data_IF_640232175112
#
_entry.id   IF_640232175112
#
_cell.length_a   1.000
_cell.length_b   1.000
_cell.length_c   1.000
_cell.angle_alpha   90.00
_cell.angle_beta   90.00
_cell.angle_gamma   90.00
#
_symmetry.space_group_name_H-M   'P 1'
#
loop_
_entity.id
_entity.type
_entity.pdbx_description
1 polymer ?
#
# COMPACT_ATOMS: atom_id res chain seq x y z
N UNK A 1 30.29 -45.42 -25.00
CA UNK A 1 30.61 -44.51 -23.78
C UNK A 1 30.42 -43.14 -24.68
N UNK A 2 28.87 -42.88 -23.88
CA UNK A 2 28.70 -41.35 -23.85
C UNK A 2 27.26 -40.77 -23.75
N UNK A 3 26.82 -41.38 -22.60
CA UNK A 3 25.62 -40.88 -21.91
C UNK A 3 25.90 -39.94 -20.65
N UNK A 4 26.09 -38.69 -21.24
CA UNK A 4 26.67 -37.52 -20.04
C UNK A 4 26.20 -36.45 -20.76
N UNK A 5 25.26 -35.84 -21.10
CA UNK A 5 24.33 -34.65 -21.12
C UNK A 5 23.00 -34.79 -20.73
N UNK A 6 22.63 -34.87 -19.67
CA UNK A 6 21.24 -34.98 -18.81
C UNK A 6 21.31 -34.55 -17.73
N UNK A 7 22.50 -33.70 -17.04
CA UNK A 7 22.48 -33.20 -15.54
C UNK A 7 23.21 -31.96 -15.54
N UNK A 8 22.17 -30.82 -16.58
CA UNK A 8 22.58 -29.43 -15.93
C UNK A 8 21.56 -28.30 -16.44
N UNK A 9 20.55 -29.20 -15.54
CA UNK A 9 19.15 -28.41 -15.95
C UNK A 9 18.65 -28.22 -14.70
N UNK A 10 19.47 -28.43 -13.27
CA UNK A 10 18.87 -28.45 -12.20
C UNK A 10 19.20 -27.42 -11.12
N UNK A 11 19.76 -25.95 -11.91
CA UNK A 11 20.06 -24.85 -10.57
C UNK A 11 19.79 -23.53 -11.22
N UNK A 12 18.92 -23.18 -11.84
CA UNK A 12 17.70 -22.58 -11.53
C UNK A 12 16.17 -21.72 -11.26
N UNK A 13 16.22 -22.61 -10.25
CA UNK A 13 14.93 -22.09 -9.46
C UNK A 13 14.83 -21.89 -8.59
N UNK A 14 14.78 -20.40 -8.27
CA UNK A 14 14.11 -20.01 -6.88
C UNK A 14 15.10 -18.17 -6.70
N UNK A 15 15.00 -17.44 -7.67
CA UNK A 15 14.92 -16.28 -7.08
C UNK A 15 13.25 -15.78 -6.88
N UNK A 16 12.71 -15.71 -6.06
CA UNK A 16 11.26 -15.58 -5.28
C UNK A 16 11.19 -14.15 -5.14
N UNK A 17 11.25 -13.07 -6.44
CA UNK A 17 11.49 -11.93 -5.93
C UNK A 17 10.56 -11.23 -5.15
N UNK A 18 10.61 -10.85 -3.63
CA UNK A 18 9.51 -10.18 -3.20
C UNK A 18 9.03 -8.96 -3.98
N UNK A 19 7.41 -8.65 -3.75
CA UNK A 19 7.48 -7.56 -4.89
C UNK A 19 7.78 -6.43 -3.50
N UNK A 20 8.71 -5.00 -4.54
CA UNK A 20 9.10 -3.80 -3.06
C UNK A 20 7.89 -3.99 -2.53
N UNK A 21 8.32 -3.86 -1.08
CA UNK A 21 6.94 -3.24 -0.13
C UNK A 21 7.43 -1.49 -0.33
N UNK A 22 5.88 -1.06 -0.27
CA UNK A 22 6.53 0.34 -0.72
C UNK A 22 7.51 0.97 1.05
N UNK A 23 7.90 2.11 0.61
CA UNK A 23 8.27 2.61 1.69
C UNK A 23 7.71 3.56 2.54
N UNK A 24 7.36 3.59 3.37
CA UNK A 24 6.41 4.54 4.51
C UNK A 24 7.84 6.00 4.53
N UNK A 25 6.72 6.54 4.40
CA UNK A 25 7.48 8.17 4.89
C UNK A 25 7.00 8.20 5.71
N UNK A 26 7.76 8.76 6.74
CA UNK A 26 7.75 9.22 8.23
C UNK A 26 7.42 10.57 8.43
N UNK A 27 6.41 11.54 7.92
CA UNK A 27 5.99 12.42 8.21
C UNK A 27 5.56 12.94 9.54
N UNK A 28 5.63 13.51 10.49
CA UNK A 28 5.31 13.52 11.43
C UNK A 28 3.84 14.15 11.47
N UNK A 29 2.99 13.11 11.23
CA UNK A 29 1.34 13.61 11.58
C UNK A 29 1.00 13.64 12.81
N UNK A 30 0.06 15.00 13.41
CA UNK A 30 -0.36 15.22 14.62
C UNK A 30 -1.79 14.55 14.38
N UNK A 31 -2.32 13.64 15.15
CA UNK A 31 -3.57 13.12 15.28
C UNK A 31 -4.67 14.49 15.65
N UNK A 32 -5.41 15.11 14.81
CA UNK A 32 -6.00 16.18 15.01
C UNK A 32 -7.64 15.62 15.48
N UNK A 33 -8.08 16.55 16.50
CA UNK A 33 -9.46 15.78 16.90
C UNK A 33 -10.51 16.85 16.36
N UNK A 34 -10.92 16.61 14.87
CA UNK A 34 -11.23 17.18 14.24
C UNK A 34 -12.79 16.26 13.18
N UNK A 35 -13.74 16.71 12.62
CA UNK A 35 -15.08 16.06 12.32
C UNK A 35 -14.34 15.79 10.66
N UNK A 36 -13.31 16.44 10.42
CA UNK A 36 -12.58 16.35 8.72
C UNK A 36 -11.25 16.63 9.20
N UNK A 37 -10.27 15.78 8.21
CA UNK A 37 -9.08 16.21 8.84
C UNK A 37 -8.46 16.05 7.36
N UNK A 38 -7.61 16.85 6.62
CA UNK A 38 -7.18 17.18 5.17
C UNK A 38 -5.61 16.82 5.44
N UNK A 39 -4.82 15.68 4.64
CA UNK A 39 -3.50 15.38 4.67
C UNK A 39 -3.30 15.73 3.12
N UNK A 40 -1.96 16.29 2.94
CA UNK A 40 -1.46 16.87 1.49
C UNK A 40 0.04 16.22 1.98
N UNK A 41 0.32 15.08 0.50
CA UNK A 41 1.85 14.72 0.38
C UNK A 41 2.26 14.79 -0.76
N UNK A 42 3.02 14.21 -0.91
CA UNK A 42 4.08 14.02 -2.42
C UNK A 42 4.63 12.63 -1.85
N UNK A 43 4.32 11.87 -2.92
CA UNK A 43 5.52 10.26 -3.03
C UNK A 43 5.86 10.63 -4.26
N UNK A 44 6.75 9.39 -4.48
CA UNK A 44 7.85 9.31 -5.30
C UNK A 44 7.77 7.74 -5.91
N UNK A 45 8.25 7.25 -7.10
CA UNK A 45 8.38 5.77 -7.25
C UNK A 45 7.20 4.90 -6.16
N UNK A 46 8.02 4.20 -5.79
CA UNK A 46 7.91 3.28 -4.88
C UNK A 46 7.37 3.72 -3.04
N UNK A 47 7.04 4.97 -2.64
CA UNK A 47 6.98 5.51 -1.58
C UNK A 47 5.77 5.21 -1.70
N UNK A 48 5.19 5.26 0.03
CA UNK A 48 4.00 5.49 -0.01
C UNK A 48 4.03 6.00 1.83
N UNK A 49 2.39 6.68 2.02
CA UNK A 49 2.59 7.73 3.66
C UNK A 49 1.23 7.24 3.38
N UNK A 50 1.29 6.88 5.02
CA UNK A 50 0.17 6.43 6.42
C UNK A 50 -0.26 7.74 6.77
N UNK A 51 -1.23 7.86 7.11
CA UNK A 51 -2.46 9.03 7.78
C UNK A 51 -2.95 8.31 8.76
N UNK A 52 -2.56 8.30 10.16
CA UNK A 52 -3.34 7.44 11.14
C UNK A 52 -4.04 8.51 11.53
N UNK A 53 -5.70 8.18 11.64
CA UNK A 53 -6.92 8.78 12.44
C UNK A 53 -7.37 7.55 13.44
N UNK A 54 -8.66 8.35 14.24
CA UNK A 54 -9.33 7.38 15.24
C UNK A 54 -10.81 7.78 14.82
N UNK A 55 -11.58 6.62 14.76
CA UNK A 55 -12.81 7.00 14.68
C UNK A 55 -13.16 5.80 15.84
N UNK A 56 -15.26 5.96 16.16
CA UNK A 56 -15.77 4.97 16.63
C UNK A 56 -16.14 3.76 16.04
N UNK A 57 -16.53 2.80 16.86
CA UNK A 57 -17.06 1.53 15.91
C UNK A 57 -18.64 2.25 15.44
N UNK A 58 -18.98 2.06 14.18
CA UNK A 58 -20.42 2.61 14.02
C UNK A 58 -21.06 3.65 13.25
N UNK A 59 -19.34 4.60 13.09
CA UNK A 59 -19.36 5.76 12.17
C UNK A 59 -18.94 5.71 11.25
N UNK A 60 -19.74 6.47 10.09
CA UNK A 60 -19.40 6.75 8.75
C UNK A 60 -18.39 7.80 8.78
N UNK A 61 -17.62 6.90 7.92
CA UNK A 61 -16.47 7.64 7.67
C UNK A 61 -16.47 8.03 5.56
N UNK A 62 -16.28 9.20 5.76
CA UNK A 62 -16.19 9.60 4.16
C UNK A 62 -14.76 10.59 3.42
N UNK A 63 -14.44 9.96 2.80
CA UNK A 63 -12.63 9.54 2.62
C UNK A 63 -12.79 9.80 0.51
N UNK A 64 -12.20 11.40 0.44
CA UNK A 64 -12.08 11.71 -0.85
C UNK A 64 -10.37 11.65 -1.14
N UNK A 65 -10.31 11.44 -2.28
CA UNK A 65 -8.74 11.69 -2.49
C UNK A 65 -8.63 12.56 -4.00
N UNK A 66 -7.66 13.74 -3.97
CA UNK A 66 -7.63 14.50 -5.03
C UNK A 66 -5.98 14.27 -5.65
N UNK A 67 -5.89 13.57 -6.45
CA UNK A 67 -4.91 12.98 -6.88
C UNK A 67 -4.58 13.49 -8.41
N UNK A 68 -3.35 13.93 -8.54
CA UNK A 68 -2.74 13.90 -10.24
C UNK A 68 -2.53 12.97 -11.47
N UNK A 69 -2.40 12.43 -10.71
CA UNK A 69 -1.74 10.26 -11.01
C UNK A 69 -2.69 9.35 -10.86
N UNK A 70 -3.37 9.07 -12.31
CA UNK A 70 -4.84 8.49 -11.89
C UNK A 70 -4.13 6.81 -11.52
N UNK A 71 -2.84 6.58 -11.46
CA UNK A 71 -2.44 5.57 -10.60
C UNK A 71 -2.19 5.41 -9.24
N UNK A 72 -2.49 6.28 -8.47
CA UNK A 72 -2.36 6.32 -7.14
C UNK A 72 -4.00 6.01 -6.39
N UNK A 73 -3.81 5.22 -5.08
CA UNK A 73 -4.53 4.74 -5.02
C UNK A 73 -4.86 4.77 -3.06
N UNK A 74 -5.76 4.94 -2.68
CA UNK A 74 -5.86 4.98 -1.15
C UNK A 74 -6.12 3.80 -0.68
N UNK A 75 -5.71 3.02 0.95
CA UNK A 75 -6.42 2.14 1.48
C UNK A 75 -6.38 2.12 2.68
N UNK A 76 -7.85 2.18 3.45
CA UNK A 76 -7.82 1.86 4.91
C UNK A 76 -7.52 0.45 5.25
N UNK A 77 -6.31 1.11 6.54
CA UNK A 77 -5.84 -0.18 7.16
C UNK A 77 -6.52 -0.51 8.55
N UNK A 78 -6.97 -1.42 9.14
CA UNK A 78 -7.67 -1.88 10.14
C UNK A 78 -6.45 -1.67 11.28
N UNK A 79 -7.33 -1.06 12.96
CA UNK A 79 -5.80 -1.10 13.81
C UNK A 79 -5.33 -2.88 14.08
N UNK A 80 -6.19 -3.59 13.64
CA UNK A 80 -5.51 -5.05 13.59
C UNK A 80 -5.31 -5.86 12.38
N UNK A 81 -4.71 -6.65 11.82
CA UNK A 81 -5.08 -7.11 10.22
C UNK A 81 -4.04 -7.05 9.39
N UNK A 82 -4.14 -7.27 8.21
CA UNK A 82 -3.07 -7.24 7.22
C UNK A 82 -3.37 -6.64 5.77
N UNK A 83 -5.11 -6.96 6.25
CA UNK A 83 -6.08 -6.46 4.57
C UNK A 83 -6.72 -5.57 4.74
N UNK A 84 -6.77 -4.99 3.46
CA UNK A 84 -7.45 -3.43 3.68
C UNK A 84 -9.30 -3.74 3.83
N UNK A 85 -9.48 -2.84 4.23
CA UNK A 85 -10.95 -3.13 5.11
C UNK A 85 -11.59 -1.80 3.59
N UNK A 86 -10.82 -1.32 3.01
CA UNK A 86 -11.24 -0.29 2.24
C UNK A 86 -10.11 -0.03 0.88
N UNK A 87 -10.86 -0.29 -0.33
CA UNK A 87 -9.56 0.14 -1.46
C UNK A 87 -9.87 1.40 -2.27
N UNK A 88 -9.65 2.24 -1.78
CA UNK A 88 -10.50 3.64 -3.16
C UNK A 88 -9.64 3.84 -4.34
N UNK A 89 -9.80 4.17 -5.30
CA UNK A 89 -9.20 4.77 -6.42
C UNK A 89 -9.88 5.79 -6.85
N UNK A 90 -9.63 6.71 -7.90
CA UNK A 90 -10.76 7.99 -8.58
C UNK A 90 -11.09 6.80 -9.51
N UNK A 91 -10.67 5.82 -10.08
CA UNK A 91 -11.36 5.17 -11.03
C UNK A 91 -12.42 3.94 -10.40
N UNK A 92 -13.25 4.85 -9.50
CA UNK A 92 -14.63 4.00 -9.49
C UNK A 92 -14.67 3.35 -7.84
N UNK A 93 -16.06 4.28 -7.15
CA UNK A 93 -16.55 3.82 -6.44
C UNK A 93 -18.14 3.12 -7.20
#
# INVERSE_FOLDING_TARGET
MKTQILLTSLLFLSACQTAPQPQTVDSPITLQKALAQHFSGNIKGYDAVEYPFRVKKGQYLNISMGIKFPTAYSSIMPPTGKEAIFNGSIRGG
#
